data_IF_982330608382
#
_entry.id   IF_982330608382
#
_cell.length_a   1.000
_cell.length_b   1.000
_cell.length_c   1.000
_cell.angle_alpha   90.00
_cell.angle_beta   90.00
_cell.angle_gamma   90.00
#
_symmetry.space_group_name_H-M   'P 1'
#
loop_
_entity.id
_entity.type
_entity.pdbx_description
1 polymer ?
#
# COMPACT_ATOMS: atom_id res chain seq x y z
N UNK A 1 -0.31 -4.33 12.90
CA UNK A 1 1.43 -3.92 12.01
C UNK A 1 2.00 -2.98 12.81
N UNK A 2 3.67 -3.56 12.54
CA UNK A 2 4.60 -2.25 13.44
C UNK A 2 6.04 -3.11 12.74
N UNK A 3 7.08 -1.79 12.37
CA UNK A 3 8.44 -1.60 11.71
C UNK A 3 8.80 -3.14 12.42
N UNK A 4 9.67 -3.53 11.79
CA UNK A 4 10.62 -5.00 12.20
C UNK A 4 12.51 -4.72 11.14
N UNK A 5 13.22 -5.60 12.12
CA UNK A 5 14.00 -5.28 11.08
C UNK A 5 14.37 -6.51 9.78
N UNK A 6 15.14 -6.11 8.90
CA UNK A 6 15.30 -6.88 7.37
C UNK A 6 15.92 -8.42 8.17
N UNK A 7 16.14 -8.80 9.18
CA UNK A 7 16.29 -9.71 9.32
C UNK A 7 15.17 -10.89 10.52
N UNK A 8 14.61 -9.99 10.50
CA UNK A 8 13.38 -10.23 10.85
C UNK A 8 12.02 -10.43 10.13
N UNK A 9 12.34 -10.32 8.83
CA UNK A 9 10.94 -10.89 8.17
C UNK A 9 10.70 -11.98 7.47
N UNK A 10 11.48 -13.04 7.56
CA UNK A 10 11.52 -14.37 7.70
C UNK A 10 10.54 -15.11 9.07
N UNK A 11 10.69 -14.39 9.88
CA UNK A 11 10.12 -14.44 10.87
C UNK A 11 8.48 -14.62 10.70
N UNK A 12 7.78 -13.70 10.27
CA UNK A 12 6.27 -13.24 10.08
C UNK A 12 6.01 -13.71 8.72
N UNK A 13 4.06 -13.91 9.32
CA UNK A 13 3.71 -14.56 8.06
C UNK A 13 3.22 -13.52 6.88
N UNK A 14 2.85 -12.68 7.15
CA UNK A 14 3.01 -11.31 6.73
C UNK A 14 3.27 -10.19 6.68
N UNK A 15 4.11 -9.76 5.78
CA UNK A 15 5.20 -8.77 5.52
C UNK A 15 4.68 -7.54 4.15
N UNK A 16 4.92 -6.15 4.55
CA UNK A 16 5.41 -5.48 3.54
C UNK A 16 6.71 -4.84 3.61
N UNK A 17 7.66 -4.92 2.59
CA UNK A 17 8.94 -4.48 2.44
C UNK A 17 8.84 -2.94 1.53
N UNK A 18 9.32 -1.82 1.77
CA UNK A 18 9.24 -0.76 1.44
C UNK A 18 10.37 -0.40 0.58
N UNK A 19 10.62 -0.61 -0.50
CA UNK A 19 11.87 -0.11 -0.97
C UNK A 19 11.96 0.94 -1.61
N UNK A 20 12.86 2.04 -1.58
CA UNK A 20 12.92 3.21 -1.54
C UNK A 20 12.85 3.83 -3.21
N UNK A 21 13.32 4.94 -3.09
CA UNK A 21 13.88 5.79 -4.50
C UNK A 21 15.49 5.47 -4.29
N UNK A 22 15.93 5.71 -5.22
CA UNK A 22 17.22 5.93 -5.81
C UNK A 22 17.64 7.78 -5.63
N UNK A 23 16.57 8.37 -5.58
CA UNK A 23 17.31 9.85 -5.61
C UNK A 23 16.41 10.60 -4.08
N UNK A 24 15.60 10.38 -3.88
CA UNK A 24 14.90 10.87 -2.86
C UNK A 24 14.47 9.94 -1.43
N UNK A 25 14.12 10.88 -0.34
CA UNK A 25 13.63 9.90 0.59
C UNK A 25 12.19 9.89 0.53
N UNK A 26 11.29 8.63 0.87
CA UNK A 26 9.86 8.84 0.88
C UNK A 26 9.39 8.56 2.05
N UNK A 27 8.75 9.47 2.51
CA UNK A 27 7.65 8.94 3.63
C UNK A 27 6.63 7.88 3.38
N UNK A 28 5.99 6.68 4.30
CA UNK A 28 5.40 6.10 4.46
C UNK A 28 4.51 5.94 4.99
N UNK A 29 2.99 6.44 4.85
CA UNK A 29 1.58 6.36 5.48
C UNK A 29 0.75 5.18 5.45
N UNK A 30 0.89 4.34 6.45
CA UNK A 30 -0.06 3.09 6.49
C UNK A 30 -1.21 3.05 7.55
N UNK A 31 -2.19 2.35 7.40
CA UNK A 31 -3.25 2.23 8.14
C UNK A 31 -3.79 0.79 8.26
N UNK A 32 -4.63 0.56 8.83
CA UNK A 32 -5.55 -1.11 8.68
C UNK A 32 -6.81 -0.57 8.54
N UNK A 33 -7.62 -0.90 7.88
CA UNK A 33 -9.67 -0.28 7.53
C UNK A 33 -10.61 -1.71 9.14
N UNK A 34 -9.39 -2.40 9.99
CA UNK A 34 -10.03 -2.75 10.91
C UNK A 34 -9.10 -2.23 12.34
N UNK A 35 -10.38 -1.47 13.39
CA UNK A 35 -10.09 -1.18 14.49
C UNK A 35 -9.81 -2.26 15.35
N UNK A 36 -9.34 -2.66 16.96
CA UNK A 36 -9.48 -3.61 17.59
C UNK A 36 -10.46 -4.15 17.54
N UNK A 37 -11.60 -3.63 17.76
CA UNK A 37 -13.18 -4.38 17.35
C UNK A 37 -13.58 -4.79 16.22
N UNK A 38 -12.53 -4.68 15.31
CA UNK A 38 -12.62 -5.50 13.67
C UNK A 38 -13.91 -4.21 12.99
N UNK A 39 -13.73 -3.11 13.24
CA UNK A 39 -15.08 -1.99 12.72
C UNK A 39 -14.21 -1.29 11.52
N UNK A 40 -14.83 -1.46 10.37
CA UNK A 40 -14.67 -0.59 9.53
C UNK A 40 -14.19 1.00 9.81
N UNK A 41 -12.93 1.38 9.76
CA UNK A 41 -12.49 3.01 9.83
C UNK A 41 -12.23 3.13 7.98
N UNK A 42 -12.79 4.34 7.42
CA UNK A 42 -12.67 4.79 6.06
C UNK A 42 -11.09 5.23 6.91
N UNK A 43 -10.15 4.55 6.73
CA UNK A 43 -9.07 5.60 6.80
C UNK A 43 -8.76 6.66 5.49
N UNK A 44 -9.08 6.54 4.85
CA UNK A 44 -9.18 7.65 3.55
C UNK A 44 -9.40 9.04 3.93
N UNK A 45 -9.83 9.21 5.11
CA UNK A 45 -9.78 11.00 5.55
C UNK A 45 -8.59 11.09 6.81
N UNK A 46 -7.59 11.34 6.72
CA UNK A 46 -7.02 11.61 7.67
C UNK A 46 -5.53 12.11 7.82
N UNK A 47 -4.87 12.71 8.48
CA UNK A 47 -3.59 13.49 8.60
C UNK A 47 -2.72 12.82 9.10
N UNK A 48 -3.17 11.56 10.30
CA UNK A 48 -2.54 10.94 11.06
C UNK A 48 -2.52 9.32 10.77
N UNK A 49 -1.57 8.80 10.63
CA UNK A 49 -0.96 7.26 9.81
C UNK A 49 -0.88 6.24 11.56
N UNK A 50 -1.44 5.44 11.53
CA UNK A 50 -1.18 4.40 12.80
C UNK A 50 -0.02 4.25 12.96
N UNK A 51 0.92 4.03 11.47
CA UNK A 51 2.22 3.83 11.68
C UNK A 51 2.48 4.54 10.09
N UNK A 52 3.82 5.20 10.99
CA UNK A 52 4.51 6.12 9.52
C UNK A 52 5.93 6.25 9.80
N UNK A 53 6.57 6.31 8.41
CA UNK A 53 8.04 5.99 8.79
C UNK A 53 9.13 6.90 7.49
N UNK A 54 9.97 6.73 7.34
CA UNK A 54 10.76 7.09 6.45
C UNK A 54 11.58 5.89 5.71
N UNK A 55 11.50 5.96 4.65
CA UNK A 55 12.64 5.05 4.11
C UNK A 55 13.70 6.16 2.86
N UNK A 56 14.58 5.76 3.49
CA UNK A 56 15.99 6.80 2.84
C UNK A 56 16.06 6.60 1.64
N UNK A 57 16.78 7.18 0.94
CA UNK A 57 17.40 7.19 -0.10
C UNK A 57 18.32 5.47 -0.61
N UNK A 58 17.89 4.97 -1.05
CA UNK A 58 18.46 3.76 -1.81
C UNK A 58 18.62 2.65 -0.71
N UNK A 59 17.23 2.72 0.44
CA UNK A 59 17.42 1.67 1.08
C UNK A 59 15.86 1.27 1.46
N UNK A 60 15.42 0.53 2.41
CA UNK A 60 14.00 -0.16 2.75
C UNK A 60 14.04 -0.13 4.32
N UNK A 61 12.57 -0.61 4.41
CA UNK A 61 12.13 -0.79 5.98
C UNK A 61 10.90 -1.99 5.41
N UNK A 62 11.02 -2.43 6.72
CA UNK A 62 10.01 -3.61 6.72
C UNK A 62 8.71 -3.27 7.88
N UNK A 63 7.86 -4.08 7.46
CA UNK A 63 6.47 -3.74 8.43
C UNK A 63 6.20 -5.39 8.46
N UNK A 64 5.74 -5.65 9.64
CA UNK A 64 5.02 -7.12 9.99
C UNK A 64 3.76 -6.52 10.38
N UNK A 65 2.23 -7.68 9.93
CA UNK A 65 0.79 -7.82 9.85
C UNK A 65 0.85 -8.92 10.28
N UNK A 66 -0.53 -9.09 11.16
CA UNK A 66 -1.26 -9.82 11.70
C UNK A 66 -2.10 -10.18 10.56
N UNK A 67 -2.43 -11.56 11.08
CA UNK A 67 -3.46 -12.56 9.98
C UNK A 67 -4.91 -11.88 10.15
N UNK A 68 -5.23 -11.40 9.01
CA UNK A 68 -7.23 -11.01 9.12
C UNK A 68 -6.57 -9.34 8.93
N UNK A 69 -5.67 -8.85 8.72
CA UNK A 69 -5.44 -7.07 8.56
C UNK A 69 -5.46 -7.04 7.09
N UNK A 70 -6.59 -5.62 6.66
CA UNK A 70 -6.81 -5.47 5.87
C UNK A 70 -6.35 -3.89 5.95
N UNK A 71 -6.04 -2.88 5.25
CA UNK A 71 -5.11 -1.62 4.79
C UNK A 71 -4.84 -1.62 3.78
N UNK A 72 -4.10 -0.01 4.00
CA UNK A 72 -3.42 0.30 2.69
C UNK A 72 -2.49 1.65 3.22
N UNK A 73 -1.58 1.95 2.37
CA UNK A 73 -0.28 2.74 2.74
C UNK A 73 -0.30 3.64 1.22
N UNK A 74 -0.28 5.02 1.44
CA UNK A 74 0.54 5.98 0.38
C UNK A 74 2.11 5.95 0.50
N UNK A 75 2.45 6.28 -0.13
CA UNK A 75 3.82 6.92 -0.60
C UNK A 75 4.28 8.60 -0.72
N UNK A 76 4.86 9.76 -0.54
CA UNK A 76 5.23 10.61 -0.89
C UNK A 76 6.65 11.08 -0.50
N UNK A 77 7.48 12.14 -1.34
CA UNK A 77 8.62 12.63 -0.88
C UNK A 77 8.91 13.35 0.17
N UNK A 78 9.46 12.85 0.75
CA UNK A 78 10.23 13.73 2.06
C UNK A 78 10.53 15.20 1.87
N UNK A 79 9.43 15.74 2.42
CA UNK A 79 9.45 17.63 2.53
C UNK A 79 8.05 17.66 1.89
N UNK A 80 7.85 17.13 1.03
CA UNK A 80 6.28 16.88 0.69
C UNK A 80 5.27 17.02 1.60
N UNK A 81 4.38 17.88 1.07
CA UNK A 81 2.84 17.57 1.62
C UNK A 81 1.90 16.53 1.19
N UNK A 82 1.29 15.62 2.25
CA UNK A 82 0.44 14.69 1.56
C UNK A 82 -0.74 15.57 0.62
N UNK A 83 -1.27 15.22 -0.40
CA UNK A 83 -2.60 15.76 -0.85
C UNK A 83 -3.60 15.34 -0.61
N UNK A 84 -4.68 16.28 -0.63
CA UNK A 84 -5.98 15.72 0.06
C UNK A 84 -6.89 16.23 -1.25
N UNK A 85 -8.07 15.37 -1.15
CA UNK A 85 -8.90 15.88 -1.73
C UNK A 85 -9.86 17.19 -1.08
N UNK A 86 -10.88 17.37 -1.60
CA UNK A 86 -11.66 18.60 -0.78
C UNK A 86 -12.69 18.04 0.06
N UNK A 87 -13.01 16.64 0.53
CA UNK A 87 -13.56 15.75 1.39
C UNK A 87 -12.33 15.46 2.55
N UNK A 88 -10.99 16.06 2.20
CA UNK A 88 -9.91 15.38 3.30
C UNK A 88 -9.69 13.85 2.56
N UNK A 89 -10.06 13.29 1.90
CA UNK A 89 -9.54 12.42 1.23
C UNK A 89 -8.12 12.10 0.89
N UNK A 90 -6.49 11.64 1.85
CA UNK A 90 -5.48 11.38 1.14
C UNK A 90 -5.54 10.64 -0.21
N UNK A 91 -5.02 11.83 -1.32
CA UNK A 91 -4.81 11.48 -2.70
C UNK A 91 -3.06 10.77 -3.06
N UNK A 92 -3.01 9.88 -3.73
CA UNK A 92 -1.92 8.87 -4.32
C UNK A 92 -2.25 7.80 -4.80
N UNK A 93 -1.19 7.05 -6.00
CA UNK A 93 -1.08 5.88 -5.54
C UNK A 93 -1.20 5.09 -4.22
N UNK A 94 -2.59 4.61 -4.20
CA UNK A 94 -2.25 3.50 -2.87
C UNK A 94 -2.01 2.53 -3.09
N UNK A 95 -0.97 1.94 -2.32
CA UNK A 95 -1.06 0.25 -2.04
C UNK A 95 -1.73 -0.55 -1.04
N UNK A 96 -2.86 -1.42 -1.22
CA UNK A 96 -3.76 -1.70 -0.79
C UNK A 96 -3.40 -3.42 -0.80
N UNK A 97 -4.14 -3.79 0.75
CA UNK A 97 -3.52 -5.46 0.93
C UNK A 97 -5.02 -6.09 1.73
N UNK A 98 -4.64 -7.45 2.16
CA UNK A 98 -5.57 -7.81 2.68
C UNK A 98 -4.76 -9.49 2.59
N UNK A 99 -4.31 -9.52 4.45
CA UNK A 99 -4.04 -10.49 4.44
C UNK A 99 -4.50 -11.64 5.03
N UNK A 100 -4.79 -12.43 5.02
CA UNK A 100 -5.92 -14.22 5.20
C UNK A 100 -7.22 -13.65 5.72
N UNK A 101 -8.06 -12.69 5.39
CA UNK A 101 -9.20 -12.69 5.60
C UNK A 101 -10.40 -13.67 5.60
N UNK A 102 -10.62 -14.24 6.75
CA UNK A 102 -11.47 -15.47 6.88
C UNK A 102 -12.95 -15.74 6.32
N UNK A 103 -13.53 -14.60 5.71
CA UNK A 103 -14.61 -15.00 4.99
C UNK A 103 -14.19 -15.07 3.67
N UNK A 104 -13.03 -15.38 3.17
CA UNK A 104 -12.63 -15.78 1.81
C UNK A 104 -11.62 -17.14 1.92
N UNK A 105 -11.49 -17.62 2.69
CA UNK A 105 -11.22 -19.16 3.42
C UNK A 105 -9.69 -18.59 3.67
N UNK A 106 -9.49 -17.52 3.84
CA UNK A 106 -7.99 -16.92 4.52
C UNK A 106 -7.07 -16.72 3.48
N UNK A 107 -7.82 -16.34 2.07
CA UNK A 107 -7.05 -15.40 0.96
C UNK A 107 -6.49 -14.65 1.09
N UNK A 108 -5.43 -14.17 0.56
CA UNK A 108 -5.00 -12.56 0.52
C UNK A 108 -4.85 -11.70 -0.51
N UNK A 109 -4.98 -10.85 -0.79
CA UNK A 109 -4.93 -9.83 -1.62
C UNK A 109 -4.64 -8.86 -1.69
N UNK A 110 -3.57 -8.05 -2.95
CA UNK A 110 -3.05 -6.51 -3.04
C UNK A 110 -3.44 -6.22 -3.97
N UNK A 111 -3.19 -4.91 -4.07
CA UNK A 111 -3.47 -3.85 -5.61
C UNK A 111 -2.86 -2.38 -5.30
N UNK A 112 -2.06 -1.68 -6.50
CA UNK A 112 -1.91 -0.59 -6.51
C UNK A 112 -3.41 0.33 -7.22
N UNK A 113 -3.80 1.02 -6.73
CA UNK A 113 -4.99 1.60 -6.89
C UNK A 113 -4.89 3.13 -6.69
N UNK A 114 -5.33 3.88 -7.56
CA UNK A 114 -5.32 5.20 -8.09
C UNK A 114 -6.96 5.97 -8.16
N UNK A 115 -7.63 5.52 -7.61
CA UNK A 115 -9.26 5.84 -8.02
C UNK A 115 -9.36 6.98 -6.97
N UNK A 116 -9.09 7.30 -6.24
CA UNK A 116 -9.71 8.36 -5.49
C UNK A 116 -8.61 9.35 -6.06
N UNK A 117 -7.23 9.15 -6.44
CA UNK A 117 -6.75 10.76 -7.26
C UNK A 117 -7.21 10.56 -7.95
N UNK A 118 -7.54 9.76 -8.85
CA UNK A 118 -7.68 10.21 -10.31
C UNK A 118 -9.54 10.67 -10.29
N UNK A 119 -10.20 10.55 -9.60
CA UNK A 119 -11.43 10.91 -8.92
C UNK A 119 -11.46 12.60 -8.61
N UNK A 120 -10.17 12.74 -8.04
CA UNK A 120 -9.96 13.93 -8.01
C UNK A 120 -9.51 15.11 -8.82
N UNK A 121 -8.90 14.29 -9.95
CA UNK A 121 -8.03 15.14 -11.12
C UNK A 121 -7.25 15.16 -11.14
N UNK A 122 -6.46 14.25 -10.09
CA UNK A 122 -4.56 14.09 -10.05
C UNK A 122 -3.76 13.03 -10.41
N UNK A 123 -3.36 13.32 -11.32
CA UNK A 123 -2.55 11.81 -12.19
C UNK A 123 -1.09 12.04 -11.57
N UNK A 124 -0.38 12.95 -11.42
CA UNK A 124 1.09 13.00 -11.51
C UNK A 124 1.29 12.99 -9.92
N UNK A 125 2.06 11.50 -10.00
CA UNK A 125 2.14 10.71 -8.57
C UNK A 125 3.49 10.07 -9.11
N UNK A 126 4.20 10.01 -8.01
CA UNK A 126 5.74 8.60 -7.96
C UNK A 126 5.03 7.16 -8.15
N UNK A 127 5.33 6.39 -9.24
CA UNK A 127 4.65 5.31 -9.45
C UNK A 127 5.25 4.07 -7.79
N UNK A 128 4.44 3.12 -8.04
CA UNK A 128 3.99 2.29 -7.12
C UNK A 128 4.45 1.04 -8.07
N UNK A 129 4.97 0.26 -7.29
CA UNK A 129 5.03 -1.54 -7.55
C UNK A 129 5.08 -2.36 -6.87
N UNK A 130 4.19 -3.69 -6.45
CA UNK A 130 3.91 -4.42 -5.85
C UNK A 130 4.26 -5.94 -6.05
N UNK A 131 4.83 -6.51 -5.75
CA UNK A 131 5.20 -7.94 -6.15
C UNK A 131 4.69 -8.92 -4.59
N UNK A 132 4.13 -9.79 -5.41
CA UNK A 132 3.77 -10.94 -3.98
C UNK A 132 3.29 -12.45 -4.70
N UNK A 133 4.70 -13.22 -4.21
CA UNK A 133 4.33 -14.45 -5.34
C UNK A 133 4.70 -14.38 -6.62
N UNK A 134 3.82 -15.07 -6.98
CA UNK A 134 3.67 -14.74 -8.82
C UNK A 134 3.58 -13.56 -9.43
N UNK A 135 2.41 -12.78 -8.35
CA UNK A 135 1.75 -11.69 -9.39
C UNK A 135 1.87 -10.92 -8.91
N UNK A 136 1.92 -9.51 -9.66
CA UNK A 136 2.18 -7.78 -9.87
C UNK A 136 1.49 -7.11 -9.49
N UNK A 137 1.06 -6.27 -9.05
CA UNK A 137 0.33 -4.97 -9.14
C UNK A 137 0.98 -3.71 -9.09
N UNK A 138 0.75 -2.77 -10.32
CA UNK A 138 1.63 -1.84 -10.07
C UNK A 138 1.16 -0.11 -11.21
N UNK A 139 1.12 0.70 -10.87
CA UNK A 139 1.06 2.06 -11.83
C UNK A 139 2.40 2.68 -11.86
N UNK A 140 2.80 2.39 -12.87
CA UNK A 140 4.16 3.80 -12.96
C UNK A 140 3.81 4.77 -13.09
N UNK A 141 5.07 5.88 -12.64
CA UNK A 141 5.11 7.43 -12.62
C UNK A 141 4.36 7.74 -13.88
N UNK A 142 3.34 8.94 -13.20
CA UNK A 142 2.29 9.94 -14.20
C UNK A 142 2.09 8.85 -14.69
N UNK A 143 1.45 7.64 -14.69
CA UNK A 143 0.71 6.90 -15.29
C UNK A 143 0.84 6.21 -16.56
N UNK A 144 2.31 6.28 -16.99
CA UNK A 144 2.97 5.79 -18.18
C UNK A 144 2.11 3.93 -18.39
N UNK A 145 2.38 3.24 -17.49
CA UNK A 145 2.16 2.05 -17.45
C UNK A 145 1.45 1.59 -16.47
N UNK A 146 0.75 0.26 -16.55
CA UNK A 146 -0.10 -0.20 -15.21
C UNK A 146 -0.59 -1.78 -15.65
N UNK A 147 -0.38 -2.47 -14.47
CA UNK A 147 -0.99 -3.88 -14.49
C UNK A 147 -1.82 -4.12 -13.31
N UNK A 148 -3.04 -4.95 -13.30
CA UNK A 148 -3.66 -5.20 -11.83
C UNK A 148 -3.60 -4.58 -11.44
N UNK A 149 -3.92 -2.95 -11.30
CA UNK A 149 -3.94 -1.94 -10.67
C UNK A 149 -5.68 -1.22 -10.80
N UNK A 150 -6.13 -0.51 -9.56
CA UNK A 150 -7.89 -0.16 -9.43
C UNK A 150 -7.64 1.50 -9.67
N UNK A 151 -8.13 1.79 -10.90
CA UNK A 151 -8.37 2.83 -12.01
C UNK A 151 -9.72 3.71 -11.42
N UNK A 152 -10.54 2.70 -11.43
CA UNK A 152 -12.13 2.97 -11.40
C UNK A 152 -12.76 1.67 -11.13
N UNK A 153 -13.86 1.89 -10.13
CA UNK A 153 -14.86 1.05 -9.34
C UNK A 153 -14.63 1.15 -8.30
N UNK A 154 -15.63 0.32 -7.22
CA UNK A 154 -15.64 0.28 -6.00
C UNK A 154 -14.27 -0.11 -5.30
N UNK A 155 -13.58 0.50 -4.86
CA UNK A 155 -12.21 0.11 -4.10
C UNK A 155 -12.21 -0.28 -3.07
N UNK A 156 -13.57 -0.70 -2.43
CA UNK A 156 -13.95 -1.54 -0.71
C UNK A 156 -13.47 -3.13 -1.19
N UNK A 157 -13.94 -3.79 -2.65
CA UNK A 157 -14.28 -5.15 -2.61
C UNK A 157 -12.94 -5.38 -3.98
N UNK A 158 -12.74 -4.46 -4.39
CA UNK A 158 -12.09 -4.91 -6.07
C UNK A 158 -10.36 -5.22 -5.31
N UNK A 159 -9.96 -5.92 -5.99
CA UNK A 159 -8.04 -6.25 -5.35
C UNK A 159 -7.75 -6.96 -6.94
N UNK A 160 -6.76 -6.25 -7.53
CA UNK A 160 -6.31 -6.95 -8.88
C UNK A 160 -5.21 -7.97 -8.62
N UNK A 161 -5.00 -8.48 -7.57
CA UNK A 161 -4.46 -9.64 -7.37
C UNK A 161 -4.91 -10.37 -6.01
N UNK A 162 -5.15 -11.55 -6.45
CA UNK A 162 -5.91 -11.74 -5.16
C UNK A 162 -5.23 -13.59 -5.27
N UNK A 163 -4.74 -13.95 -4.15
CA UNK A 163 -3.99 -15.26 -3.94
C UNK A 163 -4.88 -16.22 -2.69
N UNK A 164 -4.07 -17.75 -3.06
CA UNK A 164 -4.73 -18.89 -2.23
C UNK A 164 -3.89 -18.65 -1.04
N UNK A 165 -5.03 -19.33 0.48
CA UNK A 165 -4.17 -19.23 1.69
C UNK A 165 -2.35 -19.40 2.09
N UNK A 166 -2.02 -18.81 2.87
CA UNK A 166 -0.55 -18.92 3.07
C UNK A 166 0.51 -17.61 3.41
N UNK A 167 1.42 -17.88 3.91
CA UNK A 167 2.07 -16.49 4.21
C UNK A 167 2.34 -15.85 2.89
N UNK A 168 2.44 -14.50 3.13
CA UNK A 168 2.60 -13.62 1.97
C UNK A 168 3.79 -12.07 2.64
N UNK A 169 4.87 -12.31 1.53
CA UNK A 169 5.39 -10.94 1.55
C UNK A 169 5.64 -10.33 0.12
N UNK A 170 5.09 -9.16 0.54
CA UNK A 170 4.83 -8.09 -0.32
C UNK A 170 6.12 -7.24 -0.23
N UNK A 171 6.76 -6.73 -1.53
CA UNK A 171 7.69 -6.06 -2.06
C UNK A 171 6.85 -5.12 -2.54
N UNK A 172 7.05 -3.80 -2.00
CA UNK A 172 6.76 -2.03 -2.16
C UNK A 172 7.78 -1.41 -3.16
N UNK A 173 7.84 -1.30 -3.87
CA UNK A 173 8.90 -0.18 -4.74
C UNK A 173 8.19 1.05 -5.27
N UNK A 174 9.23 1.92 -4.11
CA UNK A 174 8.72 2.86 -4.84
C UNK A 174 9.29 3.86 -6.02
N UNK A 175 8.38 5.21 -6.46
CA UNK A 175 9.29 6.04 -7.72
C UNK A 175 9.21 5.11 -8.72
N UNK A 176 8.60 3.72 -8.94
CA UNK A 176 8.81 2.97 -10.06
C UNK A 176 8.41 3.25 -11.52
N UNK A 177 8.91 3.04 -12.32
CA UNK A 177 8.87 4.05 -13.83
C UNK A 177 8.58 3.49 -15.44
N UNK A 178 8.29 2.14 -14.78
CA UNK A 178 8.23 1.17 -15.99
C UNK A 178 9.17 0.33 -16.23
#
# INVERSE_FOLDING_TARGET
MFLISDDDVPKYKYTITVVGSDTDDYRVGMWNTCDEGHRPRSPRVTDVFPLEFTVPVGSRRSVAFDGGSHGGFVTYQSGSAIPHSAAGVVLGFWGEFVFAHESSGESSAFDVCAFEALRAGHAQFSGLRIDGRDEVSFIATNLTSQANAILSGDVATNHGCVLSSGPLSLVATVDYRG
#
